data_IF_979974597538
#
_entry.id   IF_979974597538
#
_cell.length_a   1.000
_cell.length_b   1.000
_cell.length_c   1.000
_cell.angle_alpha   90.00
_cell.angle_beta   90.00
_cell.angle_gamma   90.00
#
_symmetry.space_group_name_H-M   'P 1'
#
loop_
_entity.id
_entity.type
_entity.pdbx_description
1 polymer ?
#
# COMPACT_ATOMS: atom_id res chain seq x y z
N UNK A 1 -63.05 19.14 12.36
CA UNK A 1 -61.98 17.91 13.51
C UNK A 1 -62.20 16.61 12.77
N UNK A 2 -61.32 16.49 11.85
CA UNK A 2 -61.11 15.43 10.83
C UNK A 2 -60.43 14.13 12.00
N UNK A 3 -61.03 13.11 12.29
CA UNK A 3 -60.68 12.38 13.39
C UNK A 3 -60.16 11.52 12.54
N UNK A 4 -58.47 11.52 12.10
CA UNK A 4 -57.54 10.59 11.66
C UNK A 4 -57.76 9.17 12.23
N UNK A 5 -58.15 7.95 11.70
CA UNK A 5 -58.49 6.78 12.35
C UNK A 5 -57.29 5.89 13.08
N UNK A 6 -57.28 5.46 13.76
CA UNK A 6 -55.95 4.77 14.60
C UNK A 6 -55.23 3.41 13.21
N UNK A 7 -56.06 2.74 12.60
CA UNK A 7 -55.71 2.97 11.09
C UNK A 7 -54.69 3.47 10.21
N UNK A 8 -55.19 4.78 10.08
CA UNK A 8 -54.34 5.39 9.13
C UNK A 8 -52.93 6.20 9.70
N UNK A 9 -52.60 6.20 11.31
CA UNK A 9 -51.81 6.55 11.47
C UNK A 9 -50.80 5.45 11.50
N UNK A 10 -51.64 4.00 11.87
CA UNK A 10 -50.53 2.89 11.65
C UNK A 10 -49.88 2.79 10.32
N UNK A 11 -50.93 3.13 9.32
CA UNK A 11 -50.30 3.09 8.09
C UNK A 11 -49.13 4.23 7.59
N UNK A 12 -49.02 5.32 8.51
CA UNK A 12 -47.88 5.87 8.17
C UNK A 12 -47.10 5.65 8.38
N UNK A 13 -47.08 4.98 10.02
CA UNK A 13 -45.83 3.97 10.24
C UNK A 13 -45.22 3.40 9.54
N UNK A 14 -45.98 2.63 8.92
CA UNK A 14 -45.70 1.16 8.10
C UNK A 14 -45.08 1.81 7.09
N UNK A 15 -45.36 2.69 6.70
CA UNK A 15 -44.54 3.49 5.45
C UNK A 15 -43.74 4.39 5.68
N UNK A 16 -43.23 5.36 6.49
CA UNK A 16 -41.91 5.59 7.18
C UNK A 16 -41.06 4.62 8.00
N UNK A 17 -41.23 3.15 8.01
CA UNK A 17 -40.80 2.37 8.66
C UNK A 17 -39.61 1.34 7.19
N UNK A 18 -40.84 1.48 6.46
CA UNK A 18 -40.18 0.58 4.92
C UNK A 18 -39.16 1.84 4.32
N UNK A 19 -39.63 2.83 4.59
CA UNK A 19 -39.04 4.30 3.80
C UNK A 19 -37.34 4.50 4.56
N UNK A 20 -36.68 3.97 5.83
CA UNK A 20 -36.08 3.94 6.38
C UNK A 20 -35.06 2.54 6.07
N UNK A 21 -35.26 1.59 5.58
CA UNK A 21 -34.95 0.41 5.22
C UNK A 21 -34.00 0.27 3.82
N UNK A 22 -34.40 1.38 3.25
CA UNK A 22 -33.71 1.84 1.80
C UNK A 22 -31.89 2.36 1.73
N UNK A 23 -31.64 2.26 3.38
CA UNK A 23 -30.18 2.50 2.86
C UNK A 23 -29.35 1.70 2.71
N UNK A 24 -29.00 1.26 1.22
CA UNK A 24 -28.34 0.47 0.86
C UNK A 24 -27.11 1.22 0.62
N UNK A 25 -26.45 0.97 1.85
CA UNK A 25 -24.34 1.48 1.62
C UNK A 25 -24.09 0.45 0.39
N UNK A 26 -23.89 1.32 -0.67
CA UNK A 26 -23.23 1.21 -1.47
C UNK A 26 -21.66 1.18 -1.01
N UNK A 27 -21.45 -0.54 -1.55
CA UNK A 27 -20.48 -1.18 -1.51
C UNK A 27 -19.57 -0.53 -2.30
N UNK A 28 -18.15 0.38 -2.10
CA UNK A 28 -17.01 0.56 -2.89
C UNK A 28 -16.78 -0.58 -3.34
N UNK A 29 -17.21 -0.50 -4.91
CA UNK A 29 -16.73 -1.42 -6.01
C UNK A 29 -15.19 -1.27 -6.59
N UNK A 30 -14.26 -2.12 -5.61
CA UNK A 30 -12.56 -1.85 -5.66
C UNK A 30 -12.60 -2.98 -6.99
N UNK A 31 -11.94 -2.67 -7.64
CA UNK A 31 -11.20 -4.05 -8.55
C UNK A 31 -11.17 -4.94 -8.13
N UNK A 32 -10.81 -6.18 -8.16
CA UNK A 32 -10.02 -7.54 -8.01
C UNK A 32 -9.01 -7.82 -7.44
N UNK A 33 -7.93 -6.87 -8.70
CA UNK A 33 -6.81 -6.65 -8.90
C UNK A 33 -5.93 -5.56 -7.51
N UNK A 34 -5.71 -5.45 -6.62
CA UNK A 34 -5.08 -4.74 -5.71
C UNK A 34 -4.62 -3.20 -6.63
N UNK A 35 -5.00 -2.66 -5.91
CA UNK A 35 -4.57 -0.97 -6.57
C UNK A 35 -3.66 0.05 -5.04
N UNK A 36 -2.71 0.30 -5.57
CA UNK A 36 -1.10 0.74 -4.31
C UNK A 36 -1.16 2.68 -4.99
N UNK A 37 -1.08 3.34 -4.07
CA UNK A 37 -0.58 4.60 -4.38
C UNK A 37 0.48 4.70 -3.02
N UNK A 38 1.43 5.71 -3.82
CA UNK A 38 2.68 6.17 -2.78
C UNK A 38 2.25 7.12 -2.01
N UNK A 39 2.25 7.24 -0.94
CA UNK A 39 2.09 8.16 0.58
C UNK A 39 3.05 9.07 1.17
N UNK A 40 4.65 8.52 0.62
CA UNK A 40 5.50 8.92 1.54
C UNK A 40 6.71 7.93 1.86
N UNK A 41 7.31 8.81 2.11
CA UNK A 41 8.93 7.86 3.19
C UNK A 41 9.46 9.28 4.02
N UNK A 42 9.58 8.57 5.49
CA UNK A 42 9.89 9.38 6.52
C UNK A 42 11.33 10.18 6.36
N UNK A 43 12.18 9.63 5.35
CA UNK A 43 13.68 10.23 5.44
C UNK A 43 13.94 10.44 4.00
N UNK A 44 14.11 11.82 3.30
CA UNK A 44 14.62 11.43 1.89
C UNK A 44 15.92 11.59 1.43
N UNK A 45 16.95 11.17 2.49
CA UNK A 45 18.52 11.05 2.37
C UNK A 45 18.57 10.03 3.35
N UNK A 46 19.29 9.35 2.85
CA UNK A 46 20.19 8.09 4.25
C UNK A 46 21.42 8.20 3.90
N UNK A 47 22.31 7.76 5.13
CA UNK A 47 23.50 7.83 5.21
C UNK A 47 24.03 6.18 4.15
N UNK A 48 25.28 6.03 3.40
CA UNK A 48 25.14 4.72 2.69
C UNK A 48 25.84 3.71 3.87
N UNK A 49 25.10 2.41 3.69
CA UNK A 49 26.15 1.57 4.70
C UNK A 49 25.60 0.39 3.93
N UNK A 50 26.47 -0.91 4.53
CA UNK A 50 26.27 -2.61 3.60
C UNK A 50 25.73 -2.98 4.86
N UNK A 51 25.54 -2.69 6.37
CA UNK A 51 25.13 -3.53 7.46
C UNK A 51 23.45 -2.82 8.09
N UNK A 52 23.36 -2.41 7.26
CA UNK A 52 21.15 -1.30 7.48
C UNK A 52 21.58 -0.67 8.54
N UNK A 53 22.97 0.07 8.13
CA UNK A 53 23.15 1.10 9.62
C UNK A 53 22.07 2.50 9.83
N UNK A 54 21.41 2.61 8.81
CA UNK A 54 20.07 3.72 8.77
C UNK A 54 19.00 2.72 7.63
N UNK A 55 17.37 3.65 7.95
CA UNK A 55 16.21 3.08 7.25
C UNK A 55 15.63 4.36 6.86
N UNK A 56 14.51 4.14 6.24
CA UNK A 56 13.14 5.12 6.14
C UNK A 56 11.97 4.17 5.86
N UNK A 57 10.96 5.02 6.76
CA UNK A 57 9.62 3.88 6.46
C UNK A 57 8.71 4.74 5.09
N UNK A 58 8.57 3.22 4.42
CA UNK A 58 8.07 4.04 2.89
C UNK A 58 6.28 3.48 3.65
N UNK A 59 5.26 4.30 3.20
CA UNK A 59 4.02 4.19 3.32
C UNK A 59 3.52 4.26 1.80
N UNK A 60 2.53 3.21 1.59
CA UNK A 60 1.90 3.36 0.45
C UNK A 60 0.49 2.88 1.18
N UNK A 61 -0.67 3.20 0.03
CA UNK A 61 -2.08 2.81 0.70
C UNK A 61 -2.59 1.94 -0.48
N UNK A 62 -3.54 1.20 -0.31
CA UNK A 62 -4.42 -0.12 -1.25
C UNK A 62 -5.46 -0.14 -0.95
N UNK A 63 -6.37 -0.40 -2.25
CA UNK A 63 -7.49 -1.21 -2.26
C UNK A 63 -7.70 -2.69 -2.65
N UNK A 64 -8.75 -3.46 -2.64
CA UNK A 64 -8.48 -4.49 -2.95
C UNK A 64 -9.93 -5.32 -3.19
N UNK A 65 -10.30 -5.71 -4.46
CA UNK A 65 -11.85 -5.80 -4.43
C UNK A 65 -12.61 -7.15 -3.85
N UNK A 66 -11.52 -8.24 -3.59
CA UNK A 66 -12.05 -9.31 -3.09
C UNK A 66 -11.31 -9.91 -1.55
N UNK A 67 -10.66 -8.78 -1.37
CA UNK A 67 -10.57 -8.73 0.15
C UNK A 67 -9.42 -9.47 0.63
N UNK A 68 -8.68 -10.36 -0.37
CA UNK A 68 -7.93 -11.29 -0.45
C UNK A 68 -6.03 -10.96 0.20
N UNK A 69 -5.78 -9.62 0.00
CA UNK A 69 -4.45 -9.26 0.38
C UNK A 69 -3.82 -9.72 1.72
N UNK A 70 -2.60 -10.17 1.46
CA UNK A 70 -1.40 -10.50 2.43
C UNK A 70 -1.88 -12.05 2.67
N UNK A 71 -0.28 -12.60 3.13
CA UNK A 71 -0.08 -14.20 3.20
C UNK A 71 0.11 -14.58 4.21
N UNK A 72 0.12 -15.99 4.67
CA UNK A 72 0.80 -16.71 5.57
C UNK A 72 2.14 -17.16 5.45
N UNK A 73 2.41 -17.21 3.95
CA UNK A 73 3.59 -18.08 3.26
C UNK A 73 4.37 -17.85 2.68
N UNK A 74 3.83 -16.30 1.99
CA UNK A 74 4.61 -16.23 0.93
C UNK A 74 4.98 -14.53 0.96
N UNK A 75 6.06 -14.22 0.35
CA UNK A 75 6.92 -12.83 0.41
C UNK A 75 5.60 -12.16 -1.03
N UNK A 76 5.08 -10.95 -1.09
CA UNK A 76 3.82 -10.72 -1.49
C UNK A 76 4.39 -9.06 -2.07
N UNK A 77 5.05 -8.60 -1.00
CA UNK A 77 4.72 -7.12 -1.60
C UNK A 77 7.06 -7.26 -2.25
N UNK A 78 6.64 -6.39 -3.68
CA UNK A 78 8.41 -6.08 -4.08
C UNK A 78 8.76 -5.06 -4.33
N UNK A 79 10.09 -4.88 -4.21
CA UNK A 79 10.43 -3.42 -4.00
C UNK A 79 11.61 -3.63 -4.39
N UNK A 80 11.73 -2.61 -5.46
CA UNK A 80 12.80 -2.90 -6.76
C UNK A 80 13.61 -1.54 -6.65
N UNK A 81 15.04 -1.31 -6.39
CA UNK A 81 16.13 -0.26 -6.51
C UNK A 81 16.24 0.10 -8.21
N UNK A 82 15.66 1.13 -8.16
CA UNK A 82 16.18 1.87 -9.85
C UNK A 82 17.51 1.00 -10.44
N UNK A 83 18.41 1.22 -9.66
CA UNK A 83 19.79 1.23 -9.96
C UNK A 83 20.10 -0.22 -10.09
N UNK A 84 19.82 -1.44 -9.86
CA UNK A 84 19.91 -2.68 -9.42
C UNK A 84 18.47 -3.22 -9.62
N UNK A 85 17.65 -2.92 -10.88
CA UNK A 85 16.24 -3.42 -11.33
C UNK A 85 16.46 -5.24 -11.64
N UNK A 86 17.29 -5.89 -11.35
CA UNK A 86 17.41 -7.44 -11.74
C UNK A 86 17.34 -8.21 -10.15
N UNK A 87 17.16 -7.66 -8.98
CA UNK A 87 17.65 -7.43 -7.79
C UNK A 87 16.53 -7.54 -6.86
N UNK A 88 15.17 -7.67 -6.89
CA UNK A 88 14.39 -6.89 -5.92
C UNK A 88 14.09 -7.71 -4.33
N UNK A 89 14.11 -6.38 -3.71
CA UNK A 89 13.96 -7.18 -2.31
C UNK A 89 12.57 -7.46 -2.58
N UNK A 90 11.94 -8.49 -1.47
CA UNK A 90 10.93 -9.20 -1.20
C UNK A 90 10.52 -9.01 0.33
N UNK A 91 9.11 -8.48 0.48
CA UNK A 91 8.29 -8.81 2.20
C UNK A 91 7.25 -9.03 1.94
N UNK A 92 6.96 -9.44 3.06
CA UNK A 92 5.44 -9.80 3.29
C UNK A 92 4.90 -8.92 3.63
N UNK A 93 3.36 -8.80 3.48
CA UNK A 93 2.21 -8.62 3.68
C UNK A 93 1.36 -9.13 4.64
N UNK A 94 1.57 -9.02 6.00
CA UNK A 94 0.75 -9.97 6.62
C UNK A 94 -0.49 -10.67 6.45
N UNK A 95 -1.04 -11.46 7.01
CA UNK A 95 -2.59 -12.03 6.18
C UNK A 95 -3.62 -11.21 6.77
N UNK A 96 -4.48 -11.12 6.20
CA UNK A 96 -5.65 -9.98 6.50
C UNK A 96 -7.11 -11.14 6.15
N UNK A 97 -7.69 -11.50 7.16
CA UNK A 97 -8.42 -12.05 7.28
C UNK A 97 -9.90 -11.65 6.20
N UNK A 98 -10.61 -12.04 5.10
CA UNK A 98 -11.67 -11.91 4.43
C UNK A 98 -12.84 -11.72 5.42
N UNK A 99 -13.06 -10.90 5.68
CA UNK A 99 -14.47 -10.42 6.38
C UNK A 99 -15.31 -10.19 5.50
N UNK A 100 -16.29 -11.01 5.47
CA UNK A 100 -17.11 -11.04 4.89
C UNK A 100 -17.14 -11.36 3.33
N UNK A 101 -18.45 -11.80 2.78
CA UNK A 101 -18.57 -11.84 1.23
C UNK A 101 -18.79 -11.18 0.66
N UNK A 102 -17.43 -10.47 0.23
CA UNK A 102 -17.57 -9.47 -1.14
C UNK A 102 -17.70 -8.15 -1.02
N UNK A 103 -16.78 -7.63 0.49
CA UNK A 103 -16.37 -6.66 0.53
C UNK A 103 -15.14 -6.72 0.57
N UNK A 104 -15.03 -5.45 -0.57
CA UNK A 104 -13.51 -5.14 -0.64
C UNK A 104 -12.57 -4.50 0.69
N UNK A 105 -11.26 -4.53 0.45
CA UNK A 105 -10.51 -4.24 1.88
C UNK A 105 -10.07 -2.81 1.15
N UNK A 106 -9.34 -2.34 2.33
CA UNK A 106 -8.58 -0.42 1.76
C UNK A 106 -7.54 -0.67 2.88
N UNK A 107 -6.46 -0.01 2.87
CA UNK A 107 -5.62 0.34 3.74
C UNK A 107 -4.46 0.92 3.78
N UNK A 108 -3.56 1.34 4.88
CA UNK A 108 -2.19 1.43 4.62
C UNK A 108 -1.30 0.46 4.82
N UNK A 109 -0.26 0.36 4.07
CA UNK A 109 1.22 -0.48 4.26
C UNK A 109 2.16 0.43 4.94
N UNK A 110 2.94 0.08 5.81
CA UNK A 110 4.29 0.54 6.52
C UNK A 110 4.88 -0.41 6.26
N UNK A 111 6.32 -0.21 5.43
CA UNK A 111 7.73 -1.15 5.35
C UNK A 111 9.17 -0.63 5.38
N UNK A 112 9.74 -0.65 6.28
CA UNK A 112 11.10 -0.65 6.23
C UNK A 112 12.04 -0.93 5.58
N UNK A 113 12.96 0.36 4.74
CA UNK A 113 13.66 -0.10 3.47
C UNK A 113 15.17 0.41 4.44
N UNK A 114 16.35 -0.23 4.28
CA UNK A 114 17.46 -0.12 5.24
C UNK A 114 18.46 0.96 3.96
N UNK A 115 19.31 1.27 4.48
CA UNK A 115 20.68 1.93 3.48
C UNK A 115 21.37 1.38 2.82
N UNK A 116 22.01 1.15 1.79
CA UNK A 116 22.29 0.91 0.50
C UNK A 116 23.52 1.35 0.31
N UNK A 117 24.56 0.84 -0.59
CA UNK A 117 25.85 1.72 -0.75
C UNK A 117 25.71 2.57 -2.38
N UNK A 118 26.33 3.74 -1.85
CA UNK A 118 26.84 4.18 -3.30
C UNK A 118 27.08 3.30 -4.51
N UNK A 119 26.37 3.74 -5.83
CA UNK A 119 27.06 2.69 -6.89
C UNK A 119 27.71 3.84 -7.77
N UNK A 120 29.41 3.87 -7.56
CA UNK A 120 29.82 4.65 -8.88
C UNK A 120 29.90 4.40 -10.37
N UNK A 121 30.04 4.79 -11.68
CA UNK A 121 29.98 5.31 -12.71
C UNK A 121 31.32 4.17 -13.34
N UNK A 122 32.30 3.58 -12.37
CA UNK A 122 33.35 2.76 -12.28
C UNK A 122 32.54 1.08 -11.73
N UNK A 123 31.53 1.32 -11.85
CA UNK A 123 30.71 -0.04 -10.97
C UNK A 123 31.34 -0.34 -9.36
N UNK A 124 32.29 0.52 -8.76
CA UNK A 124 32.79 0.10 -7.43
C UNK A 124 31.69 1.01 -6.32
N UNK A 125 31.33 0.30 -5.45
CA UNK A 125 30.24 0.43 -4.65
C UNK A 125 30.63 0.46 -2.87
N UNK A 126 30.53 1.20 -1.88
CA UNK A 126 30.76 1.10 -0.15
C UNK A 126 31.68 1.80 0.05
N UNK A 127 31.83 2.40 -0.84
CA UNK A 127 33.47 3.55 -0.02
C UNK A 127 32.84 4.84 -0.39
N UNK A 128 33.11 5.48 0.75
CA UNK A 128 33.38 6.91 1.15
C UNK A 128 33.95 7.99 -0.74
N UNK A 129 33.31 8.82 -0.62
CA UNK A 129 33.65 9.40 -2.07
C UNK A 129 33.36 10.67 -2.32
N UNK A 130 35.12 11.50 -2.39
CA UNK A 130 34.16 13.20 -1.95
C UNK A 130 34.32 13.77 -3.61
N UNK A 131 34.54 12.60 -4.75
CA UNK A 131 34.04 13.51 -6.02
C UNK A 131 32.49 12.82 -6.40
N UNK A 132 32.36 11.92 -5.68
CA UNK A 132 30.99 11.28 -5.49
C UNK A 132 30.12 11.68 -4.45
N UNK A 133 29.99 12.91 -3.52
CA UNK A 133 29.61 12.75 -2.48
C UNK A 133 28.29 12.21 -2.13
N UNK A 134 27.46 11.96 -3.31
CA UNK A 134 25.52 11.38 -3.21
C UNK A 134 25.68 11.01 -4.38
N UNK A 135 24.90 9.74 -3.98
CA UNK A 135 23.94 9.16 -5.09
C UNK A 135 22.29 8.77 -4.85
N UNK A 136 21.76 8.64 -5.96
CA UNK A 136 19.78 8.72 -5.98
C UNK A 136 19.23 7.98 -6.28
N UNK A 137 18.39 7.07 -5.64
CA UNK A 137 17.51 6.15 -6.39
C UNK A 137 15.99 6.40 -6.31
N UNK A 138 15.52 5.43 -6.72
CA UNK A 138 13.80 5.18 -6.18
C UNK A 138 13.22 3.88 -6.01
N UNK A 139 12.28 3.75 -5.44
CA UNK A 139 12.07 2.50 -5.65
C UNK A 139 10.48 2.34 -6.37
N UNK A 140 10.55 1.03 -7.21
CA UNK A 140 9.51 0.68 -7.91
C UNK A 140 9.04 -0.51 -6.79
N UNK A 141 7.34 -0.32 -6.66
CA UNK A 141 6.69 -1.17 -5.80
C UNK A 141 6.09 -1.77 -6.51
N UNK A 142 4.75 -2.78 -6.40
CA UNK A 142 4.06 -3.56 -6.34
C UNK A 142 3.88 -4.40 -5.51
N UNK A 143 2.48 -5.18 -5.29
CA UNK A 143 2.00 -6.19 -4.62
C UNK A 143 1.54 -7.21 -5.48
N UNK A 144 1.09 -8.26 -4.40
CA UNK A 144 0.45 -9.33 -5.31
C UNK A 144 -0.40 -10.00 -4.11
N UNK A 145 -1.83 -10.21 -4.48
CA UNK A 145 -2.74 -10.88 -3.14
C UNK A 145 -2.60 -12.62 -3.61
N UNK A 146 -3.60 -13.14 -2.84
CA UNK A 146 -3.75 -15.12 -2.71
C UNK A 146 -4.20 -15.35 -3.51
N UNK A 147 -4.98 -14.97 -5.00
CA UNK A 147 -5.25 -15.54 -6.61
C UNK A 147 -4.74 -15.17 -7.11
N UNK A 148 -3.49 -13.92 -6.86
CA UNK A 148 -2.40 -14.52 -7.83
C UNK A 148 -2.40 -12.93 -8.48
N UNK A 149 -3.19 -12.24 -8.53
CA UNK A 149 -3.29 -10.98 -9.52
C UNK A 149 -2.26 -9.63 -8.67
N UNK A 150 -1.39 -8.56 -9.77
CA UNK A 150 -0.94 -8.04 -9.46
C UNK A 150 -1.48 -6.64 -9.32
N UNK A 151 -1.00 -5.94 -7.97
CA UNK A 151 -1.20 -4.04 -8.49
C UNK A 151 -0.89 -3.55 -9.50
N UNK A 152 -1.10 -2.20 -9.64
CA UNK A 152 -0.32 -1.60 -10.63
C UNK A 152 1.30 -1.51 -9.89
N UNK A 153 2.01 -1.17 -10.38
CA UNK A 153 3.67 -0.36 -10.07
C UNK A 153 3.28 1.11 -9.59
N UNK A 154 3.74 1.20 -8.79
CA UNK A 154 4.35 3.02 -8.34
C UNK A 154 5.78 3.06 -7.93
N UNK A 155 6.51 4.15 -8.09
CA UNK A 155 7.46 4.70 -8.18
C UNK A 155 7.50 5.62 -7.01
N UNK A 156 8.66 5.50 -5.79
CA UNK A 156 8.61 6.58 -4.53
C UNK A 156 9.29 8.00 -5.33
N UNK A 157 8.58 9.02 -4.32
CA UNK A 157 10.60 10.16 -4.94
C UNK A 157 11.75 9.72 -4.63
N UNK A 158 12.34 10.64 -4.89
CA UNK A 158 13.88 10.35 -5.01
C UNK A 158 14.31 10.15 -3.76
N UNK A 159 15.29 8.81 -3.54
CA UNK A 159 16.18 8.84 -2.45
C UNK A 159 17.92 8.75 -2.46
N UNK A 160 18.00 10.07 -1.17
CA UNK A 160 19.68 10.60 -1.71
C UNK A 160 20.18 9.50 -0.82
N UNK A 161 21.05 8.78 -1.07
CA UNK A 161 22.53 8.19 -0.80
C UNK A 161 23.62 9.15 -0.30
N UNK A 162 24.06 9.34 1.21
CA UNK A 162 25.02 9.77 1.14
C UNK A 162 26.49 9.20 1.48
N UNK A 163 27.56 9.20 0.42
CA UNK A 163 28.63 8.61 0.21
C UNK A 163 29.62 8.75 0.96
N UNK A 164 29.26 8.84 2.21
CA UNK A 164 30.70 9.51 3.45
C UNK A 164 30.63 7.74 4.29
#
# INVERSE_FOLDING_TARGET
MHKITLSERMKRLFYLFFVLSAACTNKPGFPIEPKIEYLGMTKSSMIQSSVNGDSTLIRISFTDGDGDLGDKDSLNLIVTDSRIPGFPEKFKIPFVPIEGSGNGISGEIGFLVYSTCCIYPDGSACFPSTQYPTDSLHYLIKIKDRAGHWSNEIRTNDLVILCQ
#
